data_IF_177372559820
#
_entry.id   IF_177372559820
#
_cell.length_a   1.000
_cell.length_b   1.000
_cell.length_c   1.000
_cell.angle_alpha   90.00
_cell.angle_beta   90.00
_cell.angle_gamma   90.00
#
_symmetry.space_group_name_H-M   'P 1'
#
loop_
_entity.id
_entity.type
_entity.pdbx_description
1 polymer ?
#
# COMPACT_ATOMS: atom_id res chain seq x y z
N UNK A 1 40.62 38.54 30.73
CA UNK A 1 39.30 38.78 30.29
C UNK A 1 38.63 37.53 30.16
N UNK A 2 38.14 36.72 30.31
CA UNK A 2 38.01 35.16 30.07
C UNK A 2 36.16 35.83 29.20
N UNK A 3 36.34 34.97 27.94
CA UNK A 3 35.16 34.47 27.79
C UNK A 3 35.25 33.57 25.96
N UNK A 4 34.73 32.36 26.27
CA UNK A 4 34.71 31.30 25.34
C UNK A 4 33.30 31.20 24.42
N UNK A 5 33.71 30.16 23.45
CA UNK A 5 32.75 29.62 22.44
C UNK A 5 31.23 30.34 22.41
N UNK A 6 30.65 30.23 21.36
CA UNK A 6 29.36 29.06 20.74
C UNK A 6 30.21 28.59 19.36
N UNK A 7 29.63 27.57 19.40
CA UNK A 7 29.73 26.98 17.65
C UNK A 7 28.34 26.82 17.67
N UNK A 8 27.90 27.73 16.63
CA UNK A 8 25.88 27.20 16.75
C UNK A 8 26.08 26.21 15.23
N UNK A 9 26.22 24.75 16.59
CA UNK A 9 25.11 23.50 15.77
C UNK A 9 24.21 24.03 15.24
N UNK A 10 23.79 23.52 13.59
CA UNK A 10 22.75 23.40 13.23
C UNK A 10 22.78 22.40 12.39
N UNK A 11 23.16 21.40 13.17
CA UNK A 11 23.05 19.95 12.55
C UNK A 11 21.39 19.90 12.08
N UNK A 12 21.07 20.44 10.66
CA UNK A 12 19.53 19.75 10.02
C UNK A 12 19.46 18.71 9.95
N UNK A 13 18.04 18.72 11.06
CA UNK A 13 17.53 17.82 11.44
C UNK A 13 17.17 16.82 9.97
N UNK A 14 17.75 15.37 9.47
CA UNK A 14 17.76 14.47 8.23
C UNK A 14 16.00 13.75 8.83
N UNK A 15 15.29 14.63 8.75
CA UNK A 15 13.75 14.05 8.91
C UNK A 15 13.89 13.26 7.47
N UNK A 16 13.99 11.76 7.80
CA UNK A 16 13.82 10.83 6.35
C UNK A 16 12.01 10.77 6.52
N UNK A 17 11.78 12.06 5.35
CA UNK A 17 10.44 11.60 4.45
C UNK A 17 9.92 10.73 4.03
N UNK A 18 8.68 10.48 4.64
CA UNK A 18 7.89 9.32 3.80
C UNK A 18 7.17 9.94 2.64
N UNK A 19 7.33 9.36 1.31
CA UNK A 19 6.66 9.50 0.02
C UNK A 19 5.94 8.90 -0.69
N UNK A 20 4.52 9.18 -0.69
CA UNK A 20 3.44 7.99 -1.05
C UNK A 20 3.22 8.74 -2.92
N UNK A 21 3.18 7.33 -3.17
CA UNK A 21 2.73 7.23 -4.92
C UNK A 21 1.38 6.62 -5.40
N UNK A 22 0.37 7.71 -5.31
CA UNK A 22 -0.75 7.73 -6.11
C UNK A 22 -1.40 7.63 -7.73
N UNK A 23 -1.00 6.94 -8.33
CA UNK A 23 -1.37 7.23 -9.76
C UNK A 23 -2.48 7.77 -10.07
N UNK A 24 -3.60 7.37 -9.25
CA UNK A 24 -5.36 8.30 -9.31
C UNK A 24 -5.88 9.43 -8.49
N UNK A 25 -4.48 9.79 -7.61
CA UNK A 25 -4.68 11.34 -6.97
C UNK A 25 -4.27 12.01 -7.50
N UNK A 26 -5.68 13.36 -7.11
CA UNK A 26 -5.34 14.73 -7.65
C UNK A 26 -4.11 15.80 -6.47
N UNK A 27 -3.17 14.91 -6.03
CA UNK A 27 -2.36 16.01 -4.95
C UNK A 27 -0.84 15.75 -6.05
N UNK A 28 -0.07 16.81 -5.35
CA UNK A 28 1.35 16.29 -6.20
C UNK A 28 1.88 14.68 -5.96
N UNK A 29 3.01 14.66 -7.36
CA UNK A 29 3.31 12.87 -6.94
C UNK A 29 4.63 13.38 -7.36
N UNK A 30 5.53 12.91 -6.49
CA UNK A 30 5.07 12.25 -4.95
C UNK A 30 4.49 13.06 -4.32
N UNK A 31 3.78 12.86 -3.14
CA UNK A 31 3.25 13.22 -2.09
C UNK A 31 3.94 13.00 -0.98
N UNK A 32 3.51 14.39 0.13
CA UNK A 32 5.14 13.65 1.59
C UNK A 32 3.31 13.00 2.24
N UNK A 33 3.84 11.90 2.95
CA UNK A 33 2.96 11.03 3.53
C UNK A 33 1.82 12.10 4.23
N UNK A 34 2.61 13.09 5.49
CA UNK A 34 1.62 13.86 6.19
C UNK A 34 0.59 14.60 5.75
N UNK A 35 0.83 14.98 4.06
CA UNK A 35 0.19 15.92 3.02
C UNK A 35 -0.52 15.10 2.82
N UNK A 36 -0.62 14.15 1.85
CA UNK A 36 -1.68 12.81 1.43
C UNK A 36 -2.53 12.33 2.67
N UNK A 37 -2.25 11.78 4.13
CA UNK A 37 -2.98 11.45 4.94
C UNK A 37 -3.66 12.70 5.04
N UNK A 38 -3.64 14.06 5.78
CA UNK A 38 -4.49 14.90 5.79
C UNK A 38 -5.43 15.06 4.63
N UNK A 39 -5.10 15.01 3.43
CA UNK A 39 -5.32 15.76 2.09
C UNK A 39 -6.66 14.88 1.88
N UNK A 40 -6.12 13.21 1.66
CA UNK A 40 -7.30 12.29 1.46
C UNK A 40 -8.33 11.52 2.49
N UNK A 41 -7.57 11.27 3.50
CA UNK A 41 -8.80 10.22 4.58
C UNK A 41 -9.25 11.63 5.64
N UNK A 42 -10.34 11.59 5.00
CA UNK A 42 -11.55 12.41 6.01
C UNK A 42 -11.64 11.62 7.47
N UNK A 43 -12.66 12.37 8.29
CA UNK A 43 -13.50 11.61 9.60
C UNK A 43 -14.80 11.12 9.16
N UNK A 44 -15.27 9.85 9.37
CA UNK A 44 -16.23 8.79 8.59
C UNK A 44 -16.48 8.06 9.67
N UNK A 45 -17.91 7.53 9.66
CA UNK A 45 -18.68 6.62 10.62
C UNK A 45 -17.30 5.48 10.58
N UNK A 46 -17.18 4.57 12.01
CA UNK A 46 -16.30 3.62 12.54
C UNK A 46 -16.67 2.58 11.12
N UNK A 47 -17.13 2.21 10.37
CA UNK A 47 -17.87 0.76 9.35
C UNK A 47 -16.85 1.61 7.98
N UNK A 48 -16.74 2.92 8.16
CA UNK A 48 -15.80 3.27 6.68
C UNK A 48 -14.61 4.00 6.81
N UNK A 49 -14.05 3.65 7.98
CA UNK A 49 -13.08 3.83 8.45
C UNK A 49 -11.82 3.29 7.97
N UNK A 50 -10.85 3.45 7.05
CA UNK A 50 -9.90 2.95 6.35
C UNK A 50 -8.44 2.44 7.07
N UNK A 51 -8.75 0.69 7.02
CA UNK A 51 -7.53 0.98 7.23
C UNK A 51 -6.17 0.28 6.38
N UNK A 52 -4.88 -0.31 6.59
CA UNK A 52 -3.83 0.03 5.73
C UNK A 52 -3.09 -0.56 6.15
N UNK A 53 -2.60 -1.95 4.97
CA UNK A 53 -1.53 -2.42 5.30
C UNK A 53 -0.42 -2.30 4.93
N UNK A 54 0.49 -2.45 5.76
CA UNK A 54 1.58 -2.25 5.17
C UNK A 54 2.53 -3.36 4.86
N UNK A 55 3.38 -3.93 3.98
CA UNK A 55 3.86 -4.58 3.36
C UNK A 55 5.31 -4.01 2.30
N UNK A 56 6.47 -4.96 3.02
CA UNK A 56 7.74 -4.59 2.18
C UNK A 56 7.64 -4.95 0.79
N UNK A 57 8.06 -3.92 0.01
CA UNK A 57 8.32 -4.09 -1.55
C UNK A 57 8.84 -5.73 -2.07
N UNK A 58 9.94 -5.75 -0.99
CA UNK A 58 10.57 -7.05 -1.91
C UNK A 58 9.37 -8.30 -1.40
N UNK A 59 8.67 -8.18 -0.20
CA UNK A 59 7.66 -9.31 0.05
C UNK A 59 6.47 -9.10 -0.89
N UNK A 60 6.17 -7.75 -1.19
CA UNK A 60 4.85 -7.74 -2.32
C UNK A 60 5.65 -8.49 -3.58
N UNK A 61 6.57 -8.09 -3.77
CA UNK A 61 7.29 -8.87 -5.83
C UNK A 61 7.30 -10.18 -5.07
N UNK A 62 7.42 -10.69 -4.17
CA UNK A 62 7.99 -12.56 -4.18
C UNK A 62 6.40 -12.89 -3.83
N UNK A 63 5.37 -12.88 -3.05
CA UNK A 63 4.37 -13.16 -2.47
C UNK A 63 3.36 -12.68 -3.19
N UNK A 64 2.80 -12.09 -4.31
CA UNK A 64 1.91 -11.30 -5.13
C UNK A 64 1.26 -12.25 -5.92
N UNK A 65 -0.13 -12.66 -6.15
CA UNK A 65 -0.15 -12.94 -7.32
C UNK A 65 -2.24 -13.13 -6.96
N UNK A 66 -2.07 -12.32 -8.71
CA UNK A 66 -3.68 -12.71 -9.31
C UNK A 66 -4.24 -12.73 -10.22
N UNK A 67 -4.87 -13.57 -10.66
CA UNK A 67 -5.31 -14.38 -11.78
C UNK A 67 -6.53 -13.20 -12.35
N UNK A 68 -6.79 -12.14 -12.14
CA UNK A 68 -7.66 -11.32 -12.36
C UNK A 68 -9.24 -11.32 -12.41
N UNK A 69 -9.54 -13.22 -11.68
CA UNK A 69 -10.88 -13.28 -11.54
C UNK A 69 -11.97 -12.46 -10.67
N UNK A 70 -11.43 -11.18 -9.70
CA UNK A 70 -12.07 -10.41 -9.05
C UNK A 70 -13.00 -9.49 -9.89
N UNK A 71 -12.09 -9.33 -11.41
CA UNK A 71 -12.47 -8.18 -12.32
C UNK A 71 -13.16 -8.78 -13.32
N UNK A 72 -13.66 -10.43 -13.40
CA UNK A 72 -14.56 -10.73 -13.76
C UNK A 72 -15.79 -10.89 -14.23
N UNK A 73 -17.00 -10.74 -15.19
CA UNK A 73 -17.89 -10.45 -14.81
C UNK A 73 -18.66 -11.75 -14.71
N UNK A 74 -20.13 -12.21 -13.98
CA UNK A 74 -20.69 -13.53 -13.76
C UNK A 74 -21.57 -13.62 -15.03
N UNK A 75 -20.96 -12.59 -16.32
CA UNK A 75 -22.14 -12.97 -17.59
C UNK A 75 -21.56 -14.03 -18.54
N UNK A 76 -22.02 -15.06 -17.69
CA UNK A 76 -21.65 -16.52 -18.41
C UNK A 76 -23.25 -16.33 -19.59
N UNK A 77 -21.98 -16.65 -20.72
CA UNK A 77 -22.13 -17.42 -22.10
C UNK A 77 -21.42 -17.28 -23.21
N UNK A 78 -21.31 -16.03 -23.35
CA UNK A 78 -20.45 -15.65 -24.62
C UNK A 78 -19.30 -14.37 -24.16
N UNK A 79 -18.16 -15.00 -24.44
CA UNK A 79 -16.59 -14.36 -23.77
C UNK A 79 -17.07 -13.77 -22.23
N UNK A 80 -15.66 -13.81 -21.97
CA UNK A 80 -14.99 -13.66 -20.31
C UNK A 80 -15.24 -11.88 -20.65
N UNK A 81 -16.71 -11.37 -20.01
CA UNK A 81 -16.88 -9.61 -19.65
C UNK A 81 -15.86 -9.43 -18.51
N UNK A 82 -14.94 -8.25 -18.76
CA UNK A 82 -13.58 -7.84 -17.55
C UNK A 82 -14.89 -6.37 -17.16
N UNK A 83 -14.79 -6.14 -16.14
CA UNK A 83 -15.55 -4.81 -15.68
C UNK A 83 -14.92 -3.16 -15.92
N UNK A 84 -13.46 -3.41 -16.66
CA UNK A 84 -12.73 -2.58 -16.57
C UNK A 84 -11.59 -3.36 -17.78
N UNK A 85 -11.16 -2.91 -18.68
CA UNK A 85 -10.29 -3.87 -19.22
C UNK A 85 -8.96 -4.23 -18.57
N UNK A 86 -8.35 -5.39 -18.88
CA UNK A 86 -7.06 -6.02 -17.72
C UNK A 86 -6.11 -5.35 -18.68
N UNK A 87 -4.85 -4.87 -17.77
CA UNK A 87 -3.61 -4.84 -18.55
C UNK A 87 -3.19 -5.63 -19.22
N UNK A 88 -2.65 -5.03 -20.64
CA UNK A 88 -2.20 -6.24 -21.64
C UNK A 88 -0.90 -7.41 -21.43
N UNK A 89 -0.12 -7.40 -20.02
CA UNK A 89 0.35 -8.41 -19.47
C UNK A 89 -0.05 -9.73 -19.38
N UNK A 90 1.07 -10.34 -18.59
CA UNK A 90 0.01 -11.88 -18.05
C UNK A 90 -0.27 -11.36 -16.94
N UNK A 91 -0.82 -12.43 -16.14
CA UNK A 91 -1.67 -11.91 -14.87
C UNK A 91 -0.07 -11.95 -13.40
N UNK A 92 -0.02 -11.75 -12.77
CA UNK A 92 0.98 -11.22 -12.18
C UNK A 92 1.28 -12.59 -10.84
N UNK A 93 2.55 -13.38 -11.48
CA UNK A 93 2.74 -14.27 -9.63
C UNK A 93 4.37 -13.91 -9.38
N UNK A 94 4.67 -13.56 -8.25
CA UNK A 94 5.65 -13.48 -7.59
C UNK A 94 5.98 -14.72 -7.93
N UNK A 95 7.82 -14.20 -7.50
CA UNK A 95 8.66 -15.72 -7.75
C UNK A 95 8.26 -16.84 -6.73
N UNK A 96 7.81 -16.53 -5.03
CA UNK A 96 7.69 -17.60 -3.94
C UNK A 96 6.08 -17.96 -4.36
N UNK A 97 5.04 -16.91 -5.07
CA UNK A 97 3.83 -17.71 -5.01
C UNK A 97 3.66 -18.41 -6.58
N UNK A 98 4.96 -18.68 -7.20
CA UNK A 98 4.80 -19.72 -8.07
C UNK A 98 5.47 -21.15 -7.71
N UNK A 99 6.62 -20.83 -6.63
CA UNK A 99 7.20 -21.90 -6.22
C UNK A 99 6.30 -22.74 -5.46
N UNK A 100 4.98 -22.08 -4.46
CA UNK A 100 4.42 -22.23 -3.90
C UNK A 100 3.20 -22.98 -4.42
N UNK A 101 3.04 -23.18 -5.76
CA UNK A 101 1.97 -23.14 -6.26
C UNK A 101 0.31 -22.72 -6.28
N UNK A 102 0.71 -20.57 -5.89
CA UNK A 102 -0.09 -19.95 -5.47
C UNK A 102 -0.79 -19.40 -7.46
N UNK A 103 -1.61 -19.18 -7.55
CA UNK A 103 -2.27 -18.59 -8.80
C UNK A 103 -3.15 -17.33 -8.56
N UNK A 104 -4.03 -17.35 -7.16
CA UNK A 104 -4.52 -16.05 -6.61
C UNK A 104 -4.56 -15.97 -5.15
N UNK A 105 -3.74 -14.64 -4.56
CA UNK A 105 -3.84 -14.25 -3.32
C UNK A 105 -4.43 -13.28 -3.17
N UNK A 106 -4.87 -12.16 -3.97
CA UNK A 106 -5.32 -11.01 -4.00
C UNK A 106 -6.04 -10.71 -2.79
N UNK A 107 -7.51 -11.36 -2.87
CA UNK A 107 -8.50 -10.87 -1.72
C UNK A 107 -7.89 -11.41 -0.06
N UNK A 108 -7.51 -13.01 -0.45
CA UNK A 108 -7.35 -13.21 0.66
C UNK A 108 -6.01 -12.81 1.54
N UNK A 109 -5.02 -12.41 0.80
CA UNK A 109 -4.12 -12.07 2.05
C UNK A 109 -3.36 -10.50 1.36
N UNK A 110 -4.07 -9.85 0.80
CA UNK A 110 -3.55 -8.68 0.75
C UNK A 110 -4.58 -7.35 0.94
N UNK A 111 -5.48 -7.64 0.03
CA UNK A 111 -6.73 -7.34 0.45
C UNK A 111 -8.05 -7.23 1.74
N UNK A 112 -7.75 -8.28 2.25
CA UNK A 112 -8.42 -8.80 3.69
C UNK A 112 -7.32 -7.99 4.55
N UNK A 113 -8.20 -7.46 5.58
CA UNK A 113 -7.61 -6.46 6.92
C UNK A 113 -7.32 -7.39 8.21
N UNK A 114 -7.95 -8.75 8.38
CA UNK A 114 -7.44 -9.42 9.45
C UNK A 114 -6.46 -9.94 9.10
N UNK A 115 -5.81 -9.88 10.79
CA UNK A 115 -4.19 -10.49 11.02
C UNK A 115 -4.69 -12.19 10.72
N UNK A 116 -3.89 -12.48 9.99
CA UNK A 116 -3.93 -13.89 9.88
C UNK A 116 -2.47 -14.77 9.07
N UNK A 117 -1.89 -16.05 9.67
CA UNK A 117 -0.48 -16.88 9.12
C UNK A 117 -1.07 -16.63 7.79
N UNK A 118 -1.81 -16.58 6.50
CA UNK A 118 -2.03 -16.02 5.06
C UNK A 118 -1.43 -15.08 4.89
N UNK A 119 -2.15 -13.98 5.79
CA UNK A 119 -1.57 -12.74 4.87
C UNK A 119 0.00 -12.18 5.20
N UNK A 120 0.08 -10.78 4.25
CA UNK A 120 1.63 -10.64 4.19
C UNK A 120 1.50 -9.04 4.92
N UNK A 121 2.72 -8.39 6.08
CA UNK A 121 2.93 -7.31 6.46
C UNK A 121 2.22 -7.02 7.72
N UNK A 122 1.90 -5.86 7.78
CA UNK A 122 0.72 -5.57 9.21
C UNK A 122 -0.35 -4.47 8.92
N UNK A 123 -1.51 -4.82 9.94
CA UNK A 123 -2.72 -3.83 9.49
C UNK A 123 -2.40 -2.61 10.72
N UNK A 124 -2.57 -1.26 10.01
CA UNK A 124 -2.89 -0.38 11.27
C UNK A 124 -3.60 0.44 10.62
N UNK A 125 -3.80 1.66 11.63
CA UNK A 125 -5.31 2.44 11.62
C UNK A 125 -4.32 3.58 10.97
N UNK A 126 -5.27 4.78 10.34
CA UNK A 126 -4.96 6.00 10.06
C UNK A 126 -3.98 6.78 11.14
N UNK A 127 -4.60 6.64 12.31
CA UNK A 127 -3.54 7.32 13.82
C UNK A 127 -2.71 6.67 14.01
N UNK A 128 -2.39 5.16 13.46
CA UNK A 128 -1.06 4.81 13.67
C UNK A 128 -0.29 4.83 12.31
N UNK A 129 -0.92 5.21 11.55
CA UNK A 129 0.01 5.75 10.23
C UNK A 129 0.26 7.18 10.21
N UNK A 130 0.02 8.10 10.93
CA UNK A 130 0.65 9.10 10.99
C UNK A 130 1.37 9.44 12.07
N UNK A 131 1.87 8.64 13.07
CA UNK A 131 2.67 8.64 14.18
C UNK A 131 4.17 7.56 14.00
N UNK A 132 3.86 6.69 13.02
CA UNK A 132 4.97 5.52 13.04
C UNK A 132 6.16 5.66 11.58
N UNK A 133 5.97 6.45 10.95
CA UNK A 133 6.76 7.03 10.02
C UNK A 133 7.31 8.46 10.03
#
# INVERSE_FOLDING_TARGET
MTRTATASVDAEDKSNKVWIYDCDTRLPLPCVLEDYMFSTFMDVPPHYESLFRIIPGDVFLKQFASDRSHMASDQAWTDLKYMAPPPSYEPIRGTSAVEKGVVNNLMSSFVDMASSERTFGHVIDKAAMSTRM
#
